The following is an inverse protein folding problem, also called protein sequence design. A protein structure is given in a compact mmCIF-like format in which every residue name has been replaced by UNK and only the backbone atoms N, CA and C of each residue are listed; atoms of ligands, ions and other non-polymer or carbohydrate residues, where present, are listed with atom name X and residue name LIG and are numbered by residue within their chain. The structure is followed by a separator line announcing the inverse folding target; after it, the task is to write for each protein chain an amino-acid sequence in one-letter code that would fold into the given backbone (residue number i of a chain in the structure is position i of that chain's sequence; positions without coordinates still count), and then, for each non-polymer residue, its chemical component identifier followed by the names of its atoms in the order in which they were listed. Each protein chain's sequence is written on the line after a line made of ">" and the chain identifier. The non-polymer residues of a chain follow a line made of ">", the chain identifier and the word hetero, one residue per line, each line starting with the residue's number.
data_IF_844365851724
#
_entry.id   IF_844365851724
#
_cell.length_a   1.000
_cell.length_b   1.000
_cell.length_c   1.000
_cell.angle_alpha   90.00
_cell.angle_beta   90.00
_cell.angle_gamma   90.00
#
_symmetry.space_group_name_H-M   'P 1'
#
loop_
_entity.id
_entity.type
_entity.pdbx_description
1 polymer ?
#
# COMPACT_ATOMS: atom_id res chain seq x y z
N UNK A 1 33.08 61.80 -27.67
CA UNK A 1 33.26 60.51 -27.35
C UNK A 1 34.58 60.15 -27.14
N UNK A 2 35.18 58.88 -26.51
CA UNK A 2 36.63 58.68 -26.46
C UNK A 2 36.90 57.13 -26.55
N UNK A 3 37.32 56.66 -27.69
CA UNK A 3 37.58 55.21 -28.07
C UNK A 3 38.67 54.84 -27.28
N UNK A 4 39.10 53.69 -26.48
CA UNK A 4 39.86 53.17 -25.82
C UNK A 4 40.30 51.98 -26.63
N UNK A 5 41.65 51.51 -27.03
CA UNK A 5 42.23 50.24 -27.29
C UNK A 5 42.88 48.99 -26.17
N UNK A 6 42.56 48.04 -26.85
CA UNK A 6 42.90 46.90 -25.43
C UNK A 6 45.07 46.90 -25.04
N UNK A 7 45.11 47.40 -26.23
CA UNK A 7 46.52 47.90 -26.03
C UNK A 7 47.42 48.57 -24.60
N UNK A 8 46.26 49.40 -24.09
CA UNK A 8 45.71 50.53 -22.63
C UNK A 8 46.52 51.86 -23.57
N UNK A 9 45.97 52.11 -24.83
CA UNK A 9 45.96 53.27 -25.78
C UNK A 9 44.46 53.87 -25.18
N UNK A 10 44.78 55.47 -25.57
CA UNK A 10 42.82 56.09 -25.35
C UNK A 10 43.24 56.33 -26.82
N UNK A 11 42.03 56.43 -27.75
CA UNK A 11 42.31 56.90 -29.20
C UNK A 11 40.79 58.14 -29.32
N UNK A 12 41.34 59.08 -29.07
CA UNK A 12 40.06 60.34 -28.29
C UNK A 12 39.81 60.63 -29.93
N UNK A 13 37.90 60.30 -30.11
CA UNK A 13 37.88 61.14 -31.03
C UNK A 13 37.75 62.70 -30.67
N UNK A 14 38.55 63.20 -31.00
CA UNK A 14 38.38 65.08 -31.35
C UNK A 14 37.90 65.42 -32.20
N UNK A 15 36.51 65.54 -31.82
CA UNK A 15 35.46 65.74 -33.01
C UNK A 15 35.83 67.28 -33.48
N UNK A 16 37.07 67.37 -34.75
CA UNK A 16 37.04 68.76 -35.47
C UNK A 16 36.04 69.46 -35.68
N UNK A 17 34.52 69.00 -35.58
CA UNK A 17 32.97 69.46 -35.78
C UNK A 17 32.51 68.66 -34.79
N UNK A 18 31.30 69.72 -34.21
CA UNK A 18 30.73 69.53 -32.92
C UNK A 18 29.98 68.00 -33.01
N UNK A 19 29.37 67.75 -32.74
CA UNK A 19 28.73 66.40 -33.36
C UNK A 19 27.87 65.99 -31.99
N UNK A 20 26.53 66.38 -32.69
CA UNK A 20 25.17 66.90 -31.91
C UNK A 20 24.63 65.32 -32.14
N UNK A 21 23.99 64.78 -30.81
CA UNK A 21 23.18 64.23 -30.61
C UNK A 21 21.86 64.44 -29.87
N UNK A 22 19.99 64.69 -30.75
CA UNK A 22 19.48 64.88 -30.27
C UNK A 22 18.74 63.59 -29.31
N UNK A 23 17.59 63.68 -28.46
CA UNK A 23 16.92 62.87 -27.49
C UNK A 23 16.03 61.80 -28.55
N UNK A 24 16.94 60.39 -28.57
CA UNK A 24 16.24 59.79 -29.55
C UNK A 24 17.09 59.33 -30.91
N UNK A 25 17.85 60.26 -30.99
CA UNK A 25 18.55 60.54 -32.57
C UNK A 25 19.59 59.41 -32.30
N UNK A 26 20.28 59.14 -33.67
CA UNK A 26 21.16 58.34 -33.73
C UNK A 26 22.42 58.86 -34.64
N UNK A 27 23.44 58.67 -33.96
CA UNK A 27 25.06 59.15 -35.15
C UNK A 27 25.64 57.78 -34.91
N UNK A 28 26.37 57.83 -36.56
CA UNK A 28 26.74 56.67 -36.79
C UNK A 28 28.33 57.46 -37.70
N UNK A 29 29.37 56.42 -37.27
CA UNK A 29 30.76 57.03 -37.14
C UNK A 29 31.25 55.82 -38.30
N UNK A 30 32.21 56.24 -39.15
CA UNK A 30 32.89 55.44 -39.75
C UNK A 30 34.30 55.34 -40.19
N UNK A 31 35.45 54.72 -40.64
CA UNK A 31 36.36 54.50 -41.29
C UNK A 31 36.65 55.76 -42.32
N UNK A 32 36.02 54.98 -43.53
CA UNK A 32 36.07 56.38 -44.71
C UNK A 32 34.61 56.91 -45.19
N UNK A 33 34.74 57.63 -45.98
CA UNK A 33 33.87 58.03 -46.73
C UNK A 33 33.15 57.25 -47.67
N UNK A 34 33.42 55.87 -47.63
CA UNK A 34 32.48 55.31 -48.62
C UNK A 34 31.71 54.99 -48.47
N UNK A 35 30.45 55.28 -49.08
CA UNK A 35 28.90 54.47 -48.51
C UNK A 35 28.91 53.78 -49.35
N UNK A 36 29.37 52.50 -50.09
CA UNK A 36 28.83 51.55 -50.72
C UNK A 36 30.54 50.49 -49.64
N UNK A 37 31.41 50.86 -49.28
CA UNK A 37 32.09 50.50 -48.52
C UNK A 37 31.08 50.43 -46.82
N UNK A 38 30.61 51.20 -46.44
CA UNK A 38 30.00 51.17 -45.54
C UNK A 38 28.41 50.40 -45.30
N UNK A 39 28.02 50.16 -46.37
CA UNK A 39 27.04 49.11 -46.39
C UNK A 39 25.84 49.90 -46.76
N UNK A 40 25.96 50.76 -47.39
CA UNK A 40 25.09 51.78 -47.82
C UNK A 40 24.80 52.76 -46.88
N UNK A 41 25.32 53.24 -45.93
CA UNK A 41 25.12 54.09 -44.64
C UNK A 41 26.15 55.39 -44.91
N UNK A 42 25.27 56.26 -44.65
CA UNK A 42 25.79 57.92 -44.89
C UNK A 42 26.49 57.95 -43.72
N UNK A 43 27.89 58.51 -43.22
CA UNK A 43 28.26 58.69 -41.91
C UNK A 43 28.62 59.82 -41.61
N UNK A 44 27.84 60.41 -39.99
CA UNK A 44 28.25 61.74 -39.32
C UNK A 44 29.23 62.18 -38.98
N UNK A 45 30.26 61.45 -38.95
CA UNK A 45 31.63 61.79 -38.55
C UNK A 45 32.57 60.65 -39.25
N UNK A 46 33.25 60.89 -39.97
CA UNK A 46 34.27 60.13 -40.67
C UNK A 46 36.04 60.47 -39.52
N UNK A 47 36.30 58.79 -39.15
CA UNK A 47 37.42 58.82 -38.32
C UNK A 47 38.86 58.50 -38.86
N UNK A 48 38.85 58.43 -40.41
CA UNK A 48 40.43 57.90 -41.21
C UNK A 48 41.08 56.99 -40.23
N UNK A 49 42.43 57.63 -40.26
CA UNK A 49 43.41 56.62 -39.34
C UNK A 49 43.38 57.08 -37.92
N UNK A 50 42.61 57.72 -37.32
CA UNK A 50 42.30 58.51 -35.99
C UNK A 50 42.32 57.16 -35.29
N UNK A 51 41.33 56.37 -35.29
CA UNK A 51 40.72 55.03 -34.47
C UNK A 51 41.15 53.76 -35.71
N UNK A 52 41.58 52.71 -35.00
CA UNK A 52 41.94 51.41 -35.55
C UNK A 52 41.23 50.49 -34.72
N UNK A 53 39.76 50.21 -35.55
CA UNK A 53 38.33 48.71 -34.84
C UNK A 53 39.40 47.35 -35.39
N UNK A 54 40.02 46.85 -34.52
CA UNK A 54 40.51 45.68 -34.84
C UNK A 54 39.46 44.57 -34.97
N UNK A 55 39.87 42.92 -34.72
CA UNK A 55 39.26 42.01 -34.27
C UNK A 55 39.14 41.13 -32.59
N UNK A 56 40.23 42.10 -32.66
CA UNK A 56 40.84 41.79 -30.91
C UNK A 56 39.78 42.19 -29.78
N UNK A 57 39.82 41.63 -28.68
CA UNK A 57 39.19 42.34 -27.74
C UNK A 57 39.59 43.53 -27.33
N UNK A 58 38.54 44.53 -27.15
CA UNK A 58 38.20 46.12 -27.21
C UNK A 58 37.32 46.79 -26.77
N UNK A 59 37.63 48.12 -26.08
CA UNK A 59 36.07 48.92 -25.67
C UNK A 59 36.16 50.09 -26.31
N UNK A 60 34.93 50.75 -26.40
CA UNK A 60 34.34 51.69 -27.00
C UNK A 60 33.23 52.42 -25.91
N UNK A 61 34.29 54.25 -25.52
CA UNK A 61 33.74 54.73 -24.43
C UNK A 61 32.84 55.67 -25.09
N UNK A 62 31.58 56.02 -24.46
CA UNK A 62 30.68 57.42 -24.64
C UNK A 62 31.29 57.91 -23.25
N UNK A 63 31.58 59.32 -23.45
CA UNK A 63 32.00 60.41 -22.21
C UNK A 63 31.13 61.36 -22.50
N UNK A 64 31.13 61.96 -21.49
CA UNK A 64 29.94 63.25 -21.46
C UNK A 64 31.00 64.54 -20.03
N UNK A 65 31.56 64.87 -20.16
CA UNK A 65 32.33 65.56 -19.26
C UNK A 65 33.28 65.29 -18.70
N UNK A 66 34.13 64.01 -19.47
CA UNK A 66 34.77 63.05 -18.89
C UNK A 66 34.51 62.13 -17.78
N UNK A 67 33.39 61.69 -17.44
CA UNK A 67 32.38 60.73 -16.84
C UNK A 67 32.00 59.78 -18.05
N UNK A 68 31.81 58.62 -18.34
CA UNK A 68 31.69 57.52 -18.89
C UNK A 68 29.98 57.42 -18.64
N UNK A 69 29.70 57.36 -19.36
CA UNK A 69 27.84 57.80 -20.20
C UNK A 69 27.21 56.40 -20.37
N UNK A 70 28.24 55.73 -21.49
CA UNK A 70 28.08 54.47 -21.77
C UNK A 70 28.88 53.79 -22.57
N UNK A 71 29.22 52.75 -22.38
CA UNK A 71 30.64 51.55 -23.05
C UNK A 71 29.85 50.45 -24.01
N UNK A 72 30.54 49.99 -24.73
CA UNK A 72 30.93 48.91 -25.36
C UNK A 72 31.98 47.75 -25.68
N UNK A 73 32.20 46.70 -24.95
CA UNK A 73 33.46 45.77 -24.55
C UNK A 73 33.11 44.63 -25.99
N UNK A 74 33.96 44.57 -26.67
CA UNK A 74 33.76 43.88 -27.87
C UNK A 74 35.06 42.82 -27.56
N UNK A 75 35.16 41.29 -28.44
CA UNK A 75 36.45 40.54 -28.84
C UNK A 75 35.79 39.53 -29.01
N UNK A 76 36.84 38.40 -29.27
CA UNK A 76 36.65 36.88 -29.88
C UNK A 76 35.40 36.09 -28.27
N UNK A 77 36.15 36.67 -27.09
CA UNK A 77 35.58 36.55 -25.79
C UNK A 77 34.55 36.54 -25.55
N UNK A 78 33.88 37.94 -26.11
CA UNK A 78 32.99 38.71 -25.61
C UNK A 78 31.92 38.24 -26.68
N UNK A 79 31.66 39.55 -27.61
CA UNK A 79 31.09 39.83 -29.10
C UNK A 79 32.27 39.58 -30.15
N UNK A 80 32.01 38.81 -31.00
CA UNK A 80 32.89 38.69 -32.15
C UNK A 80 32.55 40.07 -33.68
N UNK A 81 33.50 40.63 -33.54
CA UNK A 81 32.95 42.04 -34.41
C UNK A 81 33.48 41.28 -36.08
N UNK A 82 32.44 40.82 -36.86
CA UNK A 82 32.60 40.13 -38.14
C UNK A 82 32.35 41.10 -39.27
N UNK A 83 33.01 40.88 -40.11
CA UNK A 83 32.76 42.18 -40.86
C UNK A 83 31.38 41.94 -42.21
N UNK A 84 30.71 42.80 -42.53
CA UNK A 84 29.98 42.61 -42.81
C UNK A 84 28.35 42.42 -41.57
N UNK A 85 28.66 42.17 -40.77
CA UNK A 85 27.84 42.21 -39.33
C UNK A 85 27.93 43.51 -38.33
N UNK A 86 26.52 44.16 -38.26
CA UNK A 86 26.48 44.94 -37.18
C UNK A 86 26.35 44.50 -35.81
N UNK A 87 26.43 45.03 -34.90
CA UNK A 87 25.87 44.77 -33.32
C UNK A 87 24.80 45.38 -32.59
N UNK A 88 23.75 44.70 -31.99
CA UNK A 88 23.15 45.57 -31.60
C UNK A 88 22.59 45.22 -30.02
N UNK A 89 22.27 46.32 -29.15
CA UNK A 89 21.89 45.52 -27.67
C UNK A 89 20.22 45.51 -27.79
N UNK A 90 19.94 44.16 -27.14
CA UNK A 90 18.49 43.54 -26.69
C UNK A 90 18.35 44.21 -25.60
N UNK A 91 17.03 45.00 -25.86
CA UNK A 91 16.30 46.08 -25.00
C UNK A 91 16.16 44.87 -23.72
N UNK A 92 15.78 45.98 -22.40
CA UNK A 92 15.52 45.28 -21.21
C UNK A 92 16.43 44.46 -20.99
N UNK A 93 17.81 43.84 -20.89
CA UNK A 93 18.83 43.38 -19.75
C UNK A 93 19.55 44.92 -19.34
N UNK A 94 18.82 44.76 -17.88
CA UNK A 94 19.73 45.96 -16.83
C UNK A 94 20.63 45.27 -16.23
N UNK A 95 22.14 44.85 -16.69
CA UNK A 95 23.19 44.85 -15.37
C UNK A 95 23.69 43.48 -15.85
N UNK A 96 23.64 43.10 -17.15
CA UNK A 96 25.05 42.40 -17.79
C UNK A 96 25.80 42.22 -18.78
N UNK A 97 26.83 42.50 -18.73
CA UNK A 97 28.20 42.62 -20.03
C UNK A 97 27.42 42.08 -21.92
N UNK A 98 26.18 41.03 -21.55
CA UNK A 98 25.81 40.14 -22.56
C UNK A 98 24.48 40.12 -23.31
N UNK A 99 24.35 42.02 -23.38
CA UNK A 99 23.03 42.32 -24.37
C UNK A 99 22.80 42.25 -25.72
N UNK A 100 24.15 42.14 -26.05
CA UNK A 100 25.18 42.60 -27.51
C UNK A 100 24.85 41.29 -28.20
N UNK A 101 23.95 41.49 -29.38
CA UNK A 101 24.41 39.97 -30.15
C UNK A 101 24.38 40.78 -31.73
N UNK A 102 24.55 39.96 -32.62
CA UNK A 102 24.68 40.43 -34.09
C UNK A 102 23.37 41.16 -34.50
N UNK A 103 23.21 41.62 -36.00
CA UNK A 103 22.11 42.27 -36.16
C UNK A 103 21.63 41.17 -36.76
N UNK A 104 20.08 40.37 -36.91
CA UNK A 104 19.44 39.72 -37.43
C UNK A 104 19.22 40.42 -38.61
N UNK A 105 18.17 41.83 -39.22
CA UNK A 105 17.78 42.23 -40.15
C UNK A 105 18.85 42.87 -41.24
N UNK A 106 18.94 42.69 -42.45
CA UNK A 106 19.66 42.73 -43.64
C UNK A 106 19.50 44.77 -43.56
N UNK A 107 20.63 45.35 -43.65
CA UNK A 107 20.48 46.62 -43.69
C UNK A 107 20.73 47.11 -45.36
N UNK A 108 20.27 48.08 -45.95
CA UNK A 108 20.69 48.55 -47.32
C UNK A 108 21.28 47.89 -48.37
N UNK A 109 20.55 46.53 -48.45
CA UNK A 109 20.43 45.43 -48.94
C UNK A 109 21.63 45.29 -50.33
N UNK A 110 23.13 45.44 -50.02
CA UNK A 110 23.90 45.03 -50.29
C UNK A 110 24.97 43.88 -49.73
N UNK A 111 24.04 43.00 -48.67
CA UNK A 111 24.56 41.92 -48.09
C UNK A 111 25.26 42.32 -46.45
N UNK A 112 24.89 43.15 -45.91
CA UNK A 112 25.33 44.00 -44.30
C UNK A 112 24.05 43.62 -43.36
N UNK A 113 24.19 42.77 -42.28
CA UNK A 113 23.39 42.77 -41.36
C UNK A 113 23.37 43.86 -40.37
N UNK A 114 22.81 44.77 -40.08
CA UNK A 114 23.08 45.98 -39.32
C UNK A 114 21.71 46.56 -39.06
N UNK A 115 21.85 47.89 -38.25
CA UNK A 115 21.29 48.84 -38.03
C UNK A 115 21.60 50.27 -38.13
N UNK A 116 21.06 51.10 -38.69
CA UNK A 116 20.91 52.44 -38.42
C UNK A 116 19.72 53.08 -38.44
N UNK A 117 18.92 53.00 -37.01
CA UNK A 117 17.66 53.31 -37.03
C UNK A 117 16.71 52.45 -35.68
N UNK A 118 16.16 51.46 -36.19
CA UNK A 118 15.88 49.99 -35.35
C UNK A 118 16.47 49.20 -34.50
N UNK A 119 16.09 49.14 -32.98
CA UNK A 119 16.38 48.18 -31.94
C UNK A 119 16.75 46.97 -32.53
N UNK A 120 17.44 45.63 -32.31
CA UNK A 120 17.21 44.35 -32.46
C UNK A 120 16.82 44.14 -30.71
N UNK A 121 15.12 44.42 -31.03
CA UNK A 121 14.40 43.95 -29.82
C UNK A 121 14.45 42.76 -29.06
N UNK A 122 15.47 41.48 -29.82
CA UNK A 122 15.62 40.14 -28.69
C UNK A 122 16.82 40.11 -29.43
N UNK A 123 17.51 39.28 -28.93
CA UNK A 123 18.68 38.50 -29.54
C UNK A 123 18.59 36.81 -29.50
N UNK A 124 19.01 36.24 -30.89
CA UNK A 124 18.94 35.07 -30.38
C UNK A 124 19.96 34.20 -29.42
N UNK A 125 19.57 33.51 -28.83
CA UNK A 125 20.59 33.72 -27.26
C UNK A 125 20.62 31.93 -27.04
N UNK A 126 20.29 31.00 -28.36
CA UNK A 126 20.58 29.51 -28.27
C UNK A 126 21.68 29.49 -29.83
N UNK A 127 21.75 30.42 -30.58
CA UNK A 127 21.98 30.64 -31.70
C UNK A 127 21.79 29.91 -33.04
N UNK A 128 19.80 29.03 -32.92
CA UNK A 128 19.63 28.20 -33.70
C UNK A 128 18.99 29.26 -34.65
N UNK A 129 19.26 30.11 -35.08
CA UNK A 129 18.46 31.21 -36.00
C UNK A 129 17.75 31.72 -35.72
N UNK A 130 16.78 31.56 -34.73
CA UNK A 130 15.17 32.04 -34.63
C UNK A 130 15.30 33.33 -33.09
N UNK A 131 14.95 34.28 -33.02
CA UNK A 131 14.79 34.53 -31.25
C UNK A 131 12.88 35.33 -30.99
N UNK A 132 13.34 35.27 -30.00
CA UNK A 132 12.04 35.59 -28.91
C UNK A 132 10.55 36.06 -29.96
N UNK A 133 10.90 37.31 -30.19
CA UNK A 133 10.18 38.06 -31.32
C UNK A 133 9.89 37.73 -33.29
N UNK A 134 10.68 36.67 -33.72
CA UNK A 134 10.98 36.02 -34.57
C UNK A 134 9.62 34.03 -34.43
N UNK A 135 9.21 34.01 -32.55
CA UNK A 135 8.28 33.01 -32.97
C UNK A 135 9.25 31.95 -31.78
N UNK A 136 10.17 31.95 -31.60
CA UNK A 136 10.74 31.46 -30.76
C UNK A 136 10.21 31.38 -29.79
N UNK A 137 9.67 30.46 -28.86
CA UNK A 137 9.11 29.84 -27.22
C UNK A 137 9.80 29.41 -26.15
N UNK A 138 10.84 29.10 -27.12
CA UNK A 138 12.44 28.54 -25.62
C UNK A 138 13.61 29.36 -26.98
N UNK A 139 13.82 30.24 -26.53
CA UNK A 139 15.37 31.23 -27.01
C UNK A 139 16.27 30.79 -26.44
N UNK A 140 16.38 29.68 -25.03
CA UNK A 140 17.52 29.12 -24.40
C UNK A 140 17.99 27.91 -25.02
N UNK A 141 17.19 27.36 -25.78
CA UNK A 141 16.72 26.00 -26.16
C UNK A 141 16.86 25.44 -27.70
N UNK A 142 17.97 25.63 -28.27
CA UNK A 142 18.06 25.69 -29.66
C UNK A 142 17.72 24.00 -30.48
N UNK A 143 16.74 23.73 -29.51
CA UNK A 143 16.14 22.37 -29.97
C UNK A 143 15.06 23.01 -30.02
N UNK A 144 13.98 24.16 -29.55
CA UNK A 144 12.78 24.63 -29.20
C UNK A 144 12.90 25.80 -30.49
N UNK A 145 11.88 25.54 -31.23
CA UNK A 145 11.88 27.05 -32.31
C UNK A 145 11.35 26.46 -33.51
N UNK A 146 11.08 27.47 -34.45
CA UNK A 146 10.24 27.53 -35.64
C UNK A 146 10.17 26.93 -36.57
N UNK A 147 9.92 25.36 -36.40
CA UNK A 147 9.96 24.23 -37.25
C UNK A 147 10.91 23.49 -36.99
N UNK A 148 11.09 22.99 -35.93
CA UNK A 148 12.22 22.12 -35.17
C UNK A 148 11.24 21.02 -35.30
N UNK A 149 11.92 19.48 -35.02
CA UNK A 149 11.04 18.02 -34.82
C UNK A 149 10.52 18.47 -33.71
N UNK A 150 8.85 17.40 -33.31
CA UNK A 150 8.42 17.18 -32.44
C UNK A 150 8.65 16.08 -31.78
N UNK A 151 8.55 15.86 -30.44
CA UNK A 151 8.83 14.96 -29.36
C UNK A 151 8.23 14.86 -28.75
N UNK A 152 7.55 13.71 -28.05
CA UNK A 152 6.75 13.14 -27.11
C UNK A 152 7.32 13.73 -25.98
N UNK A 153 7.30 14.68 -25.61
CA UNK A 153 7.95 15.86 -24.00
C UNK A 153 6.93 16.43 -23.71
N UNK A 154 5.70 16.51 -23.96
CA UNK A 154 4.75 17.62 -23.59
C UNK A 154 4.90 19.15 -23.95
N UNK A 155 5.93 19.27 -24.66
CA UNK A 155 6.30 21.02 -25.07
C UNK A 155 6.27 20.91 -26.93
N UNK A 156 5.91 22.08 -26.70
CA UNK A 156 5.79 22.90 -28.10
C UNK A 156 6.90 23.07 -28.84
N UNK A 157 7.93 22.14 -29.10
CA UNK A 157 9.51 21.80 -29.97
C UNK A 157 9.46 22.73 -31.36
N UNK A 158 8.21 23.31 -31.85
CA UNK A 158 8.22 23.32 -33.26
C UNK A 158 7.47 24.87 -32.95
N UNK A 159 7.32 25.15 -32.15
CA UNK A 159 6.49 26.33 -31.45
C UNK A 159 5.37 26.64 -32.72
N UNK A 160 4.24 25.75 -32.99
CA UNK A 160 3.61 26.26 -34.08
C UNK A 160 1.72 26.01 -33.33
N UNK A 161 2.05 26.16 -31.94
CA UNK A 161 0.48 25.98 -31.19
C UNK A 161 0.18 24.60 -30.57
N UNK A 162 0.50 23.43 -31.24
CA UNK A 162 0.15 22.77 -31.03
C UNK A 162 1.07 21.43 -30.07
N UNK A 163 1.16 20.47 -29.45
CA UNK A 163 1.91 19.91 -28.48
C UNK A 163 1.91 18.39 -28.75
N UNK A 164 3.22 17.80 -29.04
CA UNK A 164 3.07 16.14 -29.49
C UNK A 164 3.17 16.13 -31.10
N UNK A 165 2.38 17.02 -31.52
CA UNK A 165 1.79 16.50 -32.88
C UNK A 165 2.53 15.87 -33.70
N UNK A 166 2.26 15.07 -34.81
CA UNK A 166 3.62 14.40 -35.80
C UNK A 166 4.60 13.65 -35.37
N UNK A 167 4.57 13.03 -34.09
CA UNK A 167 5.62 12.44 -33.21
C UNK A 167 5.39 10.99 -33.83
N UNK A 168 6.11 10.53 -34.16
CA UNK A 168 6.91 9.35 -34.20
C UNK A 168 7.03 8.07 -33.18
N UNK A 169 6.02 7.21 -32.80
CA UNK A 169 6.51 5.71 -31.33
C UNK A 169 8.29 5.59 -31.28
N UNK A 170 8.79 6.15 -30.17
CA UNK A 170 9.98 5.55 -29.65
C UNK A 170 10.00 3.82 -29.18
N UNK A 171 8.73 3.20 -28.87
CA UNK A 171 8.35 2.19 -28.15
C UNK A 171 7.59 1.02 -29.21
N UNK A 172 7.90 -0.18 -28.74
CA UNK A 172 6.70 -0.83 -29.70
C UNK A 172 6.09 -1.66 -28.58
N UNK A 173 4.79 -2.06 -28.57
CA UNK A 173 3.89 -2.67 -27.82
C UNK A 173 3.99 -4.04 -28.23
N UNK A 174 3.60 -4.50 -26.85
CA UNK A 174 3.22 -6.05 -27.27
C UNK A 174 1.76 -6.35 -28.30
N UNK A 175 1.67 -7.41 -29.50
CA UNK A 175 1.01 -7.33 -30.00
C UNK A 175 0.38 -8.85 -30.67
N UNK A 176 0.62 -9.34 -29.48
CA UNK A 176 0.14 -10.92 -29.57
C UNK A 176 -1.36 -11.24 -27.97
N UNK A 177 -1.93 -11.79 -28.41
CA UNK A 177 -2.61 -12.06 -27.59
C UNK A 177 -4.02 -11.33 -27.19
N UNK A 178 -4.59 -10.73 -26.25
CA UNK A 178 -5.29 -9.92 -25.65
C UNK A 178 -4.44 -8.33 -26.20
N UNK A 179 -3.37 -8.68 -26.11
CA UNK A 179 -2.35 -7.25 -26.18
C UNK A 179 -2.77 -6.58 -27.93
N UNK A 180 -3.30 -7.74 -29.17
CA UNK A 180 -3.05 -7.49 -30.93
C UNK A 180 -3.77 -6.10 -30.84
N UNK A 181 -3.06 -4.88 -31.62
CA UNK A 181 -3.54 -3.86 -32.08
C UNK A 181 -3.27 -2.89 -31.07
N UNK A 182 -2.65 -3.45 -29.82
CA UNK A 182 -2.23 -1.97 -28.96
C UNK A 182 -1.20 -1.20 -29.57
N UNK A 183 -1.39 -0.08 -29.71
CA UNK A 183 -0.53 1.16 -30.33
C UNK A 183 -0.09 2.35 -29.43
N UNK A 184 1.33 1.87 -29.51
CA UNK A 184 2.09 3.37 -28.66
C UNK A 184 1.08 4.40 -28.76
N UNK A 185 1.01 5.39 -27.44
CA UNK A 185 0.17 6.44 -27.47
C UNK A 185 0.89 7.33 -26.47
N UNK A 186 1.19 8.65 -27.42
CA UNK A 186 2.06 9.53 -26.21
C UNK A 186 1.25 10.07 -25.26
N UNK A 187 1.82 11.06 -23.58
CA UNK A 187 1.32 11.03 -23.19
C UNK A 187 2.00 12.54 -22.82
N UNK A 188 2.85 13.42 -23.45
CA UNK A 188 3.32 14.24 -23.42
C UNK A 188 4.49 14.01 -22.55
N UNK A 189 5.16 14.81 -21.57
CA UNK A 189 6.42 15.05 -20.79
C UNK A 189 5.82 13.47 -19.75
N UNK A 190 4.89 12.85 -19.84
CA UNK A 190 5.08 11.49 -19.46
C UNK A 190 5.84 9.94 -20.06
N UNK A 191 5.46 10.60 -21.15
CA UNK A 191 6.27 9.86 -22.52
C UNK A 191 5.34 8.94 -23.62
N UNK A 192 5.82 7.80 -24.24
CA UNK A 192 5.15 6.86 -24.47
C UNK A 192 4.97 6.01 -23.58
N UNK A 193 3.45 5.50 -23.66
CA UNK A 193 2.89 4.24 -22.93
C UNK A 193 2.17 3.44 -23.71
N UNK A 194 2.24 2.14 -23.75
CA UNK A 194 1.29 0.62 -24.57
C UNK A 194 -0.02 0.48 -23.59
N UNK A 195 -1.25 1.03 -23.84
CA UNK A 195 -2.44 1.38 -23.31
C UNK A 195 -2.80 -0.17 -23.22
N UNK A 196 -2.52 -1.33 -22.66
CA UNK A 196 -2.82 -2.26 -22.93
C UNK A 196 -4.90 -2.77 -22.42
N UNK A 197 -5.34 -3.74 -22.96
CA UNK A 197 -6.54 -4.29 -22.69
C UNK A 197 -6.89 -4.55 -21.48
N UNK A 198 -8.27 -4.45 -20.89
CA UNK A 198 -8.95 -5.11 -19.63
C UNK A 198 -8.49 -6.79 -19.97
N UNK A 199 -7.81 -6.83 -18.70
CA UNK A 199 -6.90 -8.82 -18.59
C UNK A 199 -5.91 -8.43 -19.34
N UNK A 200 -5.03 -7.69 -19.69
CA UNK A 200 -3.67 -7.74 -19.72
C UNK A 200 -2.97 -7.96 -18.48
N UNK A 201 -2.13 -9.05 -18.17
CA UNK A 201 -0.89 -9.42 -16.90
C UNK A 201 -0.06 -8.85 -17.19
N UNK A 202 1.42 -8.59 -16.50
CA UNK A 202 2.60 -8.70 -16.51
C UNK A 202 3.23 -10.22 -17.31
N UNK A 203 2.19 -11.17 -16.40
CA UNK A 203 2.96 -12.58 -16.02
C UNK A 203 1.50 -13.46 -15.97
N UNK A 204 1.76 -14.44 -17.02
CA UNK A 204 -0.14 -15.10 -16.86
C UNK A 204 0.18 -15.79 -15.79
N UNK A 205 -1.26 -14.94 -14.89
CA UNK A 205 -1.89 -16.11 -13.35
C UNK A 205 -2.98 -16.59 -13.98
N UNK A 206 -3.87 -15.72 -14.67
CA UNK A 206 -5.06 -16.51 -15.31
C UNK A 206 -5.55 -17.49 -16.60
N UNK A 207 -6.05 -18.82 -15.85
CA UNK A 207 -5.83 -20.37 -16.84
C UNK A 207 -7.10 -20.16 -17.88
N UNK A 208 -7.27 -18.88 -17.83
CA UNK A 208 -8.65 -18.60 -19.13
C UNK A 208 -8.69 -19.03 -20.47
N UNK A 209 -7.64 -19.31 -21.27
CA UNK A 209 -7.60 -19.97 -22.22
C UNK A 209 -7.19 -18.38 -23.49
N UNK A 210 -6.63 -17.18 -23.13
CA UNK A 210 -6.19 -16.23 -23.66
C UNK A 210 -4.76 -15.92 -23.40
N UNK A 211 -4.08 -14.99 -23.51
CA UNK A 211 -2.72 -15.12 -23.83
C UNK A 211 -2.72 -13.83 -23.10
N UNK A 212 -2.83 -13.47 -21.96
CA UNK A 212 -3.08 -12.33 -21.32
C UNK A 212 -1.74 -11.50 -20.71
N UNK A 213 -0.41 -12.60 -21.00
CA UNK A 213 1.19 -11.66 -21.01
C UNK A 213 1.30 -10.99 -22.06
N UNK A 214 0.46 -11.69 -23.03
CA UNK A 214 1.05 -11.54 -24.59
C UNK A 214 2.40 -11.83 -24.98
N UNK A 215 3.04 -12.86 -24.19
CA UNK A 215 4.45 -13.61 -25.02
C UNK A 215 4.12 -14.01 -26.11
N UNK A 216 2.99 -14.87 -26.44
CA UNK A 216 2.42 -15.53 -27.67
C UNK A 216 2.02 -16.67 -27.28
N UNK A 217 2.18 -17.46 -26.25
CA UNK A 217 2.15 -18.63 -26.04
C UNK A 217 0.77 -18.21 -24.59
N UNK A 218 -0.29 -18.99 -25.35
CA UNK A 218 -1.38 -18.61 -24.09
C UNK A 218 -1.17 -19.87 -22.84
N UNK A 219 -1.87 -19.38 -21.51
CA UNK A 219 -1.50 -19.46 -20.37
C UNK A 219 -0.34 -20.51 -19.89
N UNK A 220 0.66 -19.74 -20.05
CA UNK A 220 2.09 -20.63 -20.06
C UNK A 220 2.78 -21.09 -18.97
N UNK A 221 2.50 -20.03 -17.85
CA UNK A 221 2.78 -20.43 -16.11
C UNK A 221 1.84 -20.95 -15.71
N UNK A 222 1.50 -21.65 -16.15
CA UNK A 222 -0.22 -22.79 -15.67
C UNK A 222 0.43 -24.35 -15.83
N UNK A 223 1.54 -24.95 -14.63
CA UNK A 223 2.28 -26.55 -14.89
C UNK A 223 1.77 -26.88 -13.96
N UNK A 224 1.11 -28.54 -14.04
CA UNK A 224 0.92 -29.25 -13.27
C UNK A 224 1.76 -30.13 -13.39
N UNK A 225 1.87 -30.28 -11.73
CA UNK A 225 3.80 -31.48 -11.83
C UNK A 225 4.90 -30.88 -12.87
N UNK A 226 5.02 -29.46 -12.60
CA UNK A 226 6.38 -29.18 -14.27
C UNK A 226 5.17 -29.59 -15.67
N UNK A 227 4.58 -30.62 -16.00
CA UNK A 227 3.97 -30.62 -17.38
C UNK A 227 3.43 -29.11 -17.75
N UNK A 228 3.11 -28.89 -18.50
CA UNK A 228 2.85 -28.14 -19.66
C UNK A 228 1.27 -27.98 -19.98
N UNK A 229 0.36 -27.03 -20.43
CA UNK A 229 -1.17 -27.47 -20.03
C UNK A 229 -0.90 -28.05 -22.04
N UNK A 230 -1.93 -29.20 -22.16
CA UNK A 230 -1.74 -29.99 -23.20
C UNK A 230 -0.91 -31.40 -23.48
N UNK A 231 -0.12 -31.49 -22.63
CA UNK A 231 1.10 -32.87 -22.33
C UNK A 231 0.53 -33.67 -21.80
N UNK A 232 0.68 -34.93 -21.54
CA UNK A 232 0.32 -36.48 -21.45
C UNK A 232 0.77 -36.42 -19.68
N UNK A 233 -0.47 -36.31 -18.58
CA UNK A 233 -0.31 -36.66 -17.59
C UNK A 233 -1.12 -37.92 -17.26
N UNK A 234 -0.85 -37.54 -15.65
CA UNK A 234 -1.02 -39.13 -15.22
C UNK A 234 -1.32 -38.75 -13.76
N UNK A 235 -3.18 -38.68 -13.42
CA UNK A 235 -3.02 -38.32 -11.87
C UNK A 235 -3.47 -39.16 -10.95
N UNK A 236 -3.37 -38.63 -9.62
CA UNK A 236 -3.10 -39.52 -8.55
C UNK A 236 -4.65 -40.60 -8.50
N UNK A 237 -4.40 -41.79 -7.56
CA UNK A 237 -5.14 -42.94 -7.37
C UNK A 237 -5.87 -43.34 -9.02
N UNK A 238 -7.10 -43.73 -9.07
CA UNK A 238 -7.95 -44.83 -9.88
C UNK A 238 -7.78 -44.37 -10.98
N UNK A 239 -7.25 -42.86 -11.42
CA UNK A 239 -8.19 -41.99 -12.11
C UNK A 239 -7.40 -42.36 -14.13
N UNK A 240 -6.40 -42.88 -13.85
CA UNK A 240 -5.43 -43.29 -15.27
C UNK A 240 -4.54 -42.29 -15.83
N UNK A 241 -4.57 -42.09 -17.05
CA UNK A 241 -3.68 -41.48 -18.13
C UNK A 241 -4.62 -40.11 -18.87
N UNK A 242 -4.21 -39.11 -18.49
CA UNK A 242 -5.02 -37.98 -19.14
C UNK A 242 -4.43 -36.62 -19.74
N UNK A 243 -4.92 -35.79 -20.18
CA UNK A 243 -3.68 -34.08 -20.63
C UNK A 243 -4.00 -33.26 -19.76
N UNK A 244 -3.38 -32.23 -19.58
CA UNK A 244 -3.34 -31.10 -18.83
C UNK A 244 -3.94 -30.03 -19.31
N UNK A 245 -5.02 -29.48 -18.46
CA UNK A 245 -5.48 -28.50 -18.77
C UNK A 245 -6.08 -27.66 -17.36
N UNK A 246 -6.23 -26.41 -18.04
CA UNK A 246 -6.89 -25.60 -16.74
C UNK A 246 -8.05 -25.97 -15.87
N UNK A 247 -7.69 -25.73 -14.72
CA UNK A 247 -8.87 -26.08 -14.10
C UNK A 247 -9.95 -25.02 -14.31
N UNK A 248 -11.66 -25.93 -13.66
CA UNK A 248 -12.36 -24.82 -13.93
C UNK A 248 -13.07 -23.67 -13.84
N UNK A 249 -12.00 -22.92 -12.53
CA UNK A 249 -12.19 -21.96 -12.14
C UNK A 249 -10.92 -21.20 -12.53
N UNK A 250 -10.33 -21.33 -13.47
CA UNK A 250 -9.22 -20.39 -13.78
C UNK A 250 -7.83 -20.61 -12.96
N UNK A 251 -7.83 -20.96 -12.10
CA UNK A 251 -6.54 -20.94 -10.74
C UNK A 251 -5.24 -21.49 -11.02
N UNK A 252 -5.56 -22.33 -11.97
CA UNK A 252 -4.20 -22.95 -12.36
C UNK A 252 -4.51 -24.22 -13.12
N UNK A 253 -3.50 -25.53 -13.67
CA UNK A 253 -3.48 -26.57 -14.07
C UNK A 253 -3.61 -27.38 -13.25
N UNK A 254 -4.85 -28.44 -13.88
CA UNK A 254 -5.35 -29.75 -13.64
C UNK A 254 -4.52 -30.89 -14.56
N UNK A 255 -4.59 -31.84 -14.25
CA UNK A 255 -4.61 -33.24 -15.21
C UNK A 255 -6.01 -34.07 -15.20
N UNK A 256 -6.82 -33.39 -16.36
CA UNK A 256 -7.75 -34.38 -17.04
C UNK A 256 -7.71 -35.63 -17.60
N UNK A 257 -8.51 -36.55 -16.93
CA UNK A 257 -8.45 -38.00 -16.99
C UNK A 257 -9.75 -38.48 -17.96
N UNK A 258 -10.49 -36.76 -18.42
CA UNK A 258 -11.43 -37.32 -19.01
C UNK A 258 -11.21 -36.88 -20.91
N UNK A 259 -11.47 -37.55 -21.83
CA UNK A 259 -11.92 -36.91 -23.17
C UNK A 259 -12.47 -35.75 -23.22
N UNK A 260 -13.36 -35.29 -22.39
CA UNK A 260 -14.65 -34.37 -22.89
C UNK A 260 -14.33 -33.08 -21.82
N UNK A 261 -13.43 -32.99 -20.37
CA UNK A 261 -12.95 -31.86 -19.95
C UNK A 261 -12.86 -32.12 -18.47
N UNK A 262 -12.67 -31.19 -17.90
CA UNK A 262 -11.35 -31.10 -16.18
C UNK A 262 -12.78 -31.38 -15.24
N UNK A 263 -14.06 -31.95 -15.27
CA UNK A 263 -15.43 -32.44 -14.37
C UNK A 263 -15.16 -34.07 -14.55
N UNK A 264 -14.22 -34.39 -13.27
CA UNK A 264 -13.75 -35.48 -12.82
C UNK A 264 -15.30 -36.10 -13.00
N UNK A 265 -15.64 -37.24 -13.82
CA UNK A 265 -16.79 -38.29 -13.57
C UNK A 265 -16.67 -39.82 -12.99
N UNK A 266 -15.71 -39.94 -11.82
CA UNK A 266 -15.61 -41.04 -11.09
C UNK A 266 -17.25 -40.79 -9.73
N UNK A 267 -16.07 -41.79 -8.96
CA UNK A 267 -17.89 -42.22 -7.78
C UNK A 267 -17.89 -40.98 -6.93
N UNK A 268 -18.44 -41.00 -5.61
CA UNK A 268 -18.44 -40.05 -5.06
C UNK A 268 -17.42 -40.83 -3.74
N UNK A 269 -16.72 -39.67 -3.35
CA UNK A 269 -15.18 -39.51 -3.04
C UNK A 269 -15.37 -40.82 -1.50
N UNK A 270 -14.57 -41.62 -1.62
CA UNK A 270 -14.56 -42.31 -0.19
C UNK A 270 -12.90 -42.19 0.54
N UNK A 271 -12.95 -42.52 2.30
CA UNK A 271 -11.88 -42.35 2.49
C UNK A 271 -10.93 -43.47 2.97
N UNK A 272 -10.43 -43.73 1.55
CA UNK A 272 -9.68 -44.95 1.56
C UNK A 272 -7.55 -44.70 1.05
N UNK A 273 -7.51 -43.36 0.60
CA UNK A 273 -6.49 -42.91 0.51
C UNK A 273 -6.39 -42.87 -0.65
N UNK A 274 -7.12 -43.01 -1.19
CA UNK A 274 -7.28 -42.89 -2.83
C UNK A 274 -7.84 -41.74 -4.05
N UNK A 275 -7.57 -40.84 -4.25
CA UNK A 275 -8.46 -39.96 -4.80
C UNK A 275 -9.72 -40.95 -6.27
N UNK A 276 -10.72 -40.91 -5.46
CA UNK A 276 -11.78 -41.19 -6.57
C UNK A 276 -12.92 -40.95 -7.26
N UNK A 277 -13.07 -39.61 -6.63
CA UNK A 277 -13.54 -38.84 -7.57
C UNK A 277 -12.56 -37.81 -8.21
N UNK A 278 -11.71 -38.18 -8.66
CA UNK A 278 -10.66 -37.67 -9.59
C UNK A 278 -10.85 -36.38 -9.60
N UNK A 279 -10.58 -35.09 -8.15
CA UNK A 279 -10.61 -33.69 -8.61
C UNK A 279 -9.48 -33.41 -8.13
N UNK A 280 -8.35 -34.59 -8.35
CA UNK A 280 -7.46 -34.39 -7.73
C UNK A 280 -7.02 -33.56 -5.93
N UNK A 281 -7.43 -34.06 -5.35
CA UNK A 281 -7.15 -33.84 -4.37
C UNK A 281 -7.64 -35.28 -3.53
N UNK A 282 -7.38 -35.58 -2.60
CA UNK A 282 -7.26 -37.58 -1.75
C UNK A 282 -8.26 -37.30 -0.40
N UNK A 283 -9.48 -38.11 0.11
CA UNK A 283 -10.43 -37.90 0.83
C UNK A 283 -10.68 -36.72 1.01
N UNK A 284 -11.35 -35.96 0.36
CA UNK A 284 -11.68 -34.42 0.29
C UNK A 284 -12.93 -34.87 1.00
N UNK A 285 -13.58 -33.50 1.58
CA UNK A 285 -14.81 -33.68 2.34
C UNK A 285 -14.83 -34.45 3.91
N UNK A 286 -13.90 -35.01 4.00
CA UNK A 286 -13.60 -35.86 5.17
C UNK A 286 -12.67 -35.36 6.11
N UNK A 287 -13.04 -35.47 7.76
CA UNK A 287 -12.41 -34.48 8.58
C UNK A 287 -10.83 -35.09 8.66
N UNK A 288 -9.79 -35.48 8.02
CA UNK A 288 -8.96 -36.18 8.06
C UNK A 288 -7.64 -35.51 8.63
N UNK A 289 -7.04 -35.40 9.74
CA UNK A 289 -6.15 -35.03 10.34
C UNK A 289 -6.78 -34.14 11.39
N UNK A 290 -7.87 -33.84 11.02
CA UNK A 290 -8.15 -32.65 12.48
C UNK A 290 -8.36 -33.89 13.77
N UNK A 291 -8.91 -33.13 14.92
CA UNK A 291 -9.22 -34.02 16.11
C UNK A 291 -10.15 -34.31 16.56
N UNK A 292 -9.94 -35.73 17.21
CA UNK A 292 -11.58 -36.06 17.49
C UNK A 292 -11.64 -36.90 18.66
N UNK A 293 -13.06 -37.06 19.02
CA UNK A 293 -12.61 -37.46 20.81
C UNK A 293 -13.67 -38.97 20.74
N UNK A 294 -12.75 -39.55 21.63
CA UNK A 294 -13.50 -41.23 21.41
C UNK A 294 -13.79 -41.86 23.01
N UNK A 295 -14.64 -42.33 23.24
CA UNK A 295 -14.95 -42.73 24.87
C UNK A 295 -15.56 -41.97 25.79
N UNK A 296 -16.38 -42.20 26.74
CA UNK A 296 -16.94 -41.58 27.96
C UNK A 296 -16.45 -41.25 29.04
N UNK A 297 -16.83 -40.23 29.78
CA UNK A 297 -16.36 -40.28 30.93
C UNK A 297 -14.99 -40.33 31.25
N UNK A 298 -14.16 -40.80 31.91
CA UNK A 298 -12.74 -40.37 32.25
C UNK A 298 -12.02 -41.27 31.39
N UNK A 299 -12.31 -42.40 30.53
CA UNK A 299 -11.89 -43.18 28.93
C UNK A 299 -11.71 -41.93 28.04
N UNK A 300 -12.76 -40.94 27.77
CA UNK A 300 -12.66 -40.24 26.35
C UNK A 300 -11.10 -39.66 26.55
N UNK A 301 -10.50 -40.04 25.25
CA UNK A 301 -9.27 -39.72 24.68
C UNK A 301 -9.52 -39.21 23.48
N UNK A 302 -8.42 -37.89 22.92
CA UNK A 302 -8.52 -37.34 21.46
C UNK A 302 -7.60 -38.07 20.99
N UNK A 303 -8.22 -38.21 19.57
CA UNK A 303 -7.59 -38.92 19.00
C UNK A 303 -7.28 -37.99 17.13
N UNK A 304 -7.00 -38.47 16.61
CA UNK A 304 -7.01 -37.62 15.05
C UNK A 304 -7.90 -38.70 14.26
N UNK A 305 -8.52 -38.34 13.13
CA UNK A 305 -9.29 -38.62 11.82
C UNK A 305 -8.18 -39.24 10.98
N UNK A 306 -8.46 -40.56 10.50
CA UNK A 306 -8.00 -41.47 9.63
C UNK A 306 -8.67 -42.22 9.05
N UNK A 307 -8.25 -42.24 7.72
CA UNK A 307 -8.97 -43.45 6.75
C UNK A 307 -8.77 -44.84 7.15
N UNK A 308 -10.07 -45.72 6.69
CA UNK A 308 -9.76 -47.09 7.33
C UNK A 308 -10.44 -47.63 6.05
N UNK A 309 -9.96 -48.51 5.21
CA UNK A 309 -10.44 -49.11 3.75
C UNK A 309 -11.41 -49.38 4.10
N UNK A 310 -11.97 -50.66 5.28
CA UNK A 310 -13.07 -51.23 5.49
C UNK A 310 -14.50 -50.35 5.84
N UNK A 311 -13.99 -48.95 7.46
CA UNK A 311 -14.89 -48.32 8.20
C UNK A 311 -14.86 -47.27 7.89
N UNK A 312 -13.98 -46.76 6.68
CA UNK A 312 -14.15 -45.60 6.13
C UNK A 312 -13.37 -44.58 7.13
N UNK A 313 -13.60 -42.85 7.58
CA UNK A 313 -13.58 -42.06 8.47
C UNK A 313 -12.95 -42.57 10.16
N UNK A 314 -12.22 -42.91 10.89
CA UNK A 314 -12.27 -43.59 11.39
C UNK A 314 -11.43 -42.35 12.80
N UNK A 315 -11.53 -42.20 13.85
CA UNK A 315 -11.06 -41.72 15.21
C UNK A 315 -9.81 -42.44 15.62
N UNK A 316 -8.56 -42.08 15.49
CA UNK A 316 -7.21 -42.57 16.33
C UNK A 316 -7.17 -42.18 17.20
N UNK A 317 -7.93 -42.58 18.56
CA UNK A 317 -8.10 -42.32 19.66
C UNK A 317 -7.54 -43.68 20.74
N UNK A 318 -6.43 -43.27 21.71
CA UNK A 318 -6.19 -44.67 22.67
C UNK A 318 -7.74 -44.78 23.25
N UNK A 319 -7.40 -46.20 23.50
CA UNK A 319 -8.41 -47.06 24.11
C UNK A 319 -7.76 -46.71 25.45
N UNK A 320 -8.77 -46.28 26.71
CA UNK A 320 -8.16 -46.55 28.00
C UNK A 320 -9.12 -47.45 28.76
N UNK A 321 -8.78 -48.63 28.97
CA UNK A 321 -9.61 -49.34 29.96
C UNK A 321 -10.27 -49.32 31.27
N UNK A 322 -11.66 -49.22 31.19
CA UNK A 322 -12.58 -48.90 32.63
C UNK A 322 -11.86 -49.15 34.37
N UNK A 323 -11.94 -48.68 34.87
CA UNK A 323 -11.49 -49.16 36.35
C UNK A 323 -12.64 -48.91 36.90
N UNK A 324 -12.64 -49.59 38.40
CA UNK A 324 -13.84 -49.83 39.02
C UNK A 324 -13.87 -48.20 39.40
N UNK A 325 -15.92 -48.00 39.45
CA UNK A 325 -16.27 -46.57 40.12
C UNK A 325 -15.80 -46.41 41.66
N UNK A 326 -15.44 -45.52 41.59
CA UNK A 326 -15.38 -44.61 43.17
C UNK A 326 -15.84 -43.19 43.01
N UNK A 327 -16.55 -43.03 44.17
CA UNK A 327 -17.55 -41.76 44.20
C UNK A 327 -16.55 -40.59 44.46
N UNK A 328 -16.18 -40.38 42.66
CA UNK A 328 -15.45 -39.20 42.87
C UNK A 328 -16.19 -38.15 41.70
N UNK A 329 -17.55 -38.26 41.46
CA UNK A 329 -18.12 -37.08 40.48
C UNK A 329 -17.45 -37.37 39.30
N UNK A 330 -17.19 -38.38 38.65
CA UNK A 330 -16.73 -38.97 37.32
C UNK A 330 -16.70 -40.47 37.16
N UNK A 331 -16.92 -40.51 35.68
CA UNK A 331 -17.59 -41.95 35.25
C UNK A 331 -15.90 -42.61 35.08
N UNK A 332 -15.72 -43.40 35.92
CA UNK A 332 -14.55 -44.40 36.05
C UNK A 332 -14.57 -45.30 35.50
N UNK A 333 -15.68 -45.96 35.38
CA UNK A 333 -16.11 -47.44 34.54
C UNK A 333 -16.32 -47.48 33.45
N UNK A 334 -16.70 -45.87 32.71
CA UNK A 334 -16.91 -45.52 31.12
C UNK A 334 -18.43 -46.16 31.05
N UNK A 335 -19.22 -46.16 31.75
CA UNK A 335 -20.77 -46.94 31.38
C UNK A 335 -21.42 -45.74 30.99
N UNK A 336 -21.48 -44.43 31.58
CA UNK A 336 -22.18 -43.48 30.94
C UNK A 336 -22.96 -42.38 32.31
N UNK A 337 -22.71 -43.16 33.83
CA UNK A 337 -23.29 -43.21 34.54
C UNK A 337 -21.98 -42.41 35.49
N UNK A 338 -22.31 -41.38 36.79
CA UNK A 338 -21.21 -40.64 37.26
C UNK A 338 -21.92 -41.35 38.74
N UNK A 339 -20.53 -42.25 39.61
CA UNK A 339 -20.41 -42.82 41.06
C UNK A 339 -22.16 -43.64 41.49
N UNK A 340 -21.81 -44.66 40.03
CA UNK A 340 -23.06 -45.95 40.38
C UNK A 340 -22.57 -46.63 40.96
N UNK A 341 -23.80 -47.28 42.22
CA UNK A 341 -23.54 -47.66 43.06
C UNK A 341 -23.15 -47.33 44.52
N UNK A 342 -22.99 -46.03 44.26
CA UNK A 342 -23.12 -44.95 45.73
C UNK A 342 -24.47 -44.55 45.63
N UNK A 343 -25.03 -44.25 46.93
CA UNK A 343 -25.91 -43.91 47.16
C UNK A 343 -26.13 -42.07 47.29
N UNK A 344 -25.15 -41.50 45.95
CA UNK A 344 -25.59 -40.15 46.52
C UNK A 344 -26.61 -39.28 45.99
N UNK A 345 -26.78 -38.04 46.79
CA UNK A 345 -27.75 -37.31 46.85
C UNK A 345 -29.45 -37.88 47.44
N UNK A 346 -29.26 -38.91 48.80
CA UNK A 346 -29.98 -39.75 49.50
C UNK A 346 -30.47 -38.86 50.43
N UNK A 347 -31.56 -38.97 50.72
CA UNK A 347 -31.86 -38.18 52.36
C UNK A 347 -31.59 -39.21 53.42
N UNK A 348 -30.59 -38.63 54.42
CA UNK A 348 -30.12 -39.36 55.47
C UNK A 348 -30.25 -38.22 57.01
N UNK A 349 -30.38 -39.30 57.92
CA UNK A 349 -30.75 -38.33 59.69
C UNK A 349 -29.33 -38.87 60.14
N UNK A 350 -28.63 -37.45 60.93
CA UNK A 350 -27.82 -38.00 62.06
C UNK A 350 -27.85 -37.56 63.18
N UNK A 351 -27.90 -37.81 64.37
CA UNK A 351 -28.15 -37.70 65.98
C UNK A 351 -29.66 -38.35 66.79
N UNK A 352 -29.48 -38.35 68.13
CA UNK A 352 -31.03 -39.12 68.11
C UNK A 352 -31.65 -37.90 69.07
N UNK A 353 -33.08 -38.34 69.31
CA UNK A 353 -33.78 -37.06 70.06
C UNK A 353 -33.74 -35.83 69.44
N UNK A 354 -33.93 -34.97 70.13
CA UNK A 354 -34.13 -33.34 69.28
C UNK A 354 -33.00 -32.86 68.40
N UNK A 355 -31.61 -33.56 69.09
CA UNK A 355 -30.24 -33.38 67.73
C UNK A 355 -30.66 -33.97 66.44
N UNK A 356 -31.30 -34.70 66.03
CA UNK A 356 -31.59 -35.51 64.95
C UNK A 356 -31.87 -34.14 63.66
N UNK A 357 -30.37 -34.30 62.87
CA UNK A 357 -30.70 -33.18 61.92
C UNK A 357 -30.80 -34.19 60.63
N UNK A 358 -31.34 -33.79 59.73
CA UNK A 358 -31.62 -33.95 58.08
C UNK A 358 -30.69 -33.80 57.09
N UNK A 359 -30.60 -34.56 56.27
CA UNK A 359 -29.87 -33.76 54.91
C UNK A 359 -29.36 -34.60 54.12
N UNK A 360 -28.39 -34.38 52.85
CA UNK A 360 -28.40 -35.39 51.86
C UNK A 360 -26.95 -36.12 52.00
N UNK A 361 -26.83 -37.25 51.61
CA UNK A 361 -25.56 -38.05 50.94
C UNK A 361 -24.96 -37.37 49.98
N UNK A 362 -23.34 -37.20 50.67
CA UNK A 362 -22.45 -37.22 49.35
C UNK A 362 -21.13 -37.67 49.68
N UNK A 363 -20.48 -37.86 48.71
CA UNK A 363 -18.87 -38.45 48.48
C UNK A 363 -18.35 -38.57 49.53
N UNK A 364 -17.80 -39.08 50.46
CA UNK A 364 -16.62 -38.84 51.34
C UNK A 364 -15.52 -38.79 50.65
N UNK A 365 -14.47 -38.23 51.84
CA UNK A 365 -13.25 -37.05 50.98
C UNK A 365 -12.23 -38.18 50.51
N UNK A 366 -12.51 -39.69 50.55
CA UNK A 366 -11.39 -40.65 50.28
C UNK A 366 -12.01 -41.29 48.95
N UNK A 367 -13.70 -40.84 48.68
CA UNK A 367 -13.89 -41.43 47.24
C UNK A 367 -14.78 -42.99 48.13
N UNK A 368 -14.63 -43.49 48.78
CA UNK A 368 -15.18 -44.89 49.35
C UNK A 368 -16.55 -45.18 49.25
N UNK A 369 -17.03 -44.40 49.77
CA UNK A 369 -18.64 -44.25 50.33
C UNK A 369 -19.22 -43.07 50.26
N UNK A 370 -20.30 -42.87 50.69
CA UNK A 370 -21.23 -41.73 51.19
C UNK A 370 -21.52 -41.73 52.61
N UNK A 371 -21.22 -40.20 52.74
CA UNK A 371 -21.63 -39.68 54.33
C UNK A 371 -22.72 -38.54 54.23
N UNK A 372 -23.23 -38.50 55.07
CA UNK A 372 -24.30 -37.44 55.18
C UNK A 372 -24.01 -36.12 55.43
N UNK A 373 -23.91 -35.35 55.64
CA UNK A 373 -23.90 -33.88 55.32
C UNK A 373 -24.70 -33.04 56.57
N UNK A 374 -25.38 -33.67 56.85
CA UNK A 374 -26.25 -33.40 58.44
C UNK A 374 -25.14 -32.99 59.46
N UNK A 375 -25.41 -32.14 60.16
CA UNK A 375 -24.67 -31.85 61.86
C UNK A 375 -25.62 -32.26 62.32
N UNK A 376 -25.28 -33.40 63.38
CA UNK A 376 -25.95 -33.06 64.52
C UNK A 376 -26.56 -32.02 65.06
N UNK A 377 -27.98 -31.61 65.73
CA UNK A 377 -28.12 -30.68 66.44
C UNK A 377 -27.01 -30.41 67.72
N UNK A 378 -27.00 -29.48 68.66
CA UNK A 378 -26.46 -29.33 70.23
C UNK A 378 -26.94 -29.89 70.70
N UNK A 379 -27.04 -30.97 72.11
CA UNK A 379 -27.12 -30.98 72.81
C UNK A 379 -27.72 -30.09 73.87
N UNK A 380 -29.21 -29.91 74.45
CA UNK A 380 -29.34 -29.09 75.23
C UNK A 380 -30.00 -29.67 76.87
N UNK A 381 -29.67 -28.82 77.80
CA UNK A 381 -29.58 -29.11 79.28
C UNK A 381 -31.45 -30.52 78.98
N UNK A 382 -31.25 -31.34 79.29
CA UNK A 382 -33.03 -31.87 79.68
C UNK A 382 -34.02 -31.30 80.36
N UNK A 383 -35.28 -31.26 79.53
CA UNK A 383 -36.76 -30.53 80.02
C UNK A 383 -37.61 -31.48 80.69
N UNK A 384 -37.73 -31.66 82.33
CA UNK A 384 -38.99 -32.70 82.63
C UNK A 384 -40.38 -32.75 82.19
N UNK A 385 -40.76 -33.60 81.80
CA UNK A 385 -41.99 -34.40 81.30
C UNK A 385 -42.54 -33.83 80.07
N UNK A 386 -41.59 -33.21 78.96
CA UNK A 386 -42.13 -32.72 77.95
C UNK A 386 -42.21 -33.86 76.61
N UNK A 387 -41.45 -35.08 76.76
CA UNK A 387 -41.58 -36.46 76.10
C UNK A 387 -40.36 -36.23 75.12
N UNK A 388 -39.43 -35.21 75.19
CA UNK A 388 -38.04 -35.10 74.21
C UNK A 388 -36.87 -35.39 74.78
N UNK A 389 -36.45 -35.99 73.93
CA UNK A 389 -34.46 -36.16 74.44
C UNK A 389 -33.53 -35.00 74.04
N UNK A 390 -33.90 -34.17 74.85
CA UNK A 390 -33.19 -32.60 74.76
C UNK A 390 -31.65 -32.64 74.66
N UNK A 391 -30.97 -33.23 75.46
CA UNK A 391 -29.96 -33.57 75.91
C UNK A 391 -28.76 -35.05 75.09
N UNK A 392 -29.97 -34.98 73.98
CA UNK A 392 -29.17 -36.29 73.09
C UNK A 392 -28.28 -37.68 73.63
N UNK A 393 -29.00 -37.79 74.64
CA UNK A 393 -28.14 -38.74 75.42
C UNK A 393 -28.94 -40.60 75.30
N UNK A 394 -29.36 -40.49 74.73
CA UNK A 394 -31.07 -41.01 74.38
C UNK A 394 -31.88 -41.66 74.87
N UNK A 395 -31.89 -41.17 75.83
CA UNK A 395 -33.11 -41.27 77.14
C UNK A 395 -34.10 -39.90 76.97
N UNK A 396 -35.20 -39.98 77.70
CA UNK A 396 -36.22 -38.66 77.60
C UNK A 396 -36.77 -38.74 79.41
N UNK A 397 -36.70 -37.39 79.61
CA UNK A 397 -36.76 -36.99 81.33
C UNK A 397 -36.13 -37.73 81.87
N UNK A 398 -34.84 -38.12 82.23
CA UNK A 398 -34.16 -38.84 83.23
C UNK A 398 -34.13 -37.65 84.45
N UNK A 399 -34.02 -38.39 85.67
CA UNK A 399 -34.29 -37.80 87.23
C UNK A 399 -33.37 -36.42 87.18
N UNK A 400 -32.90 -35.71 87.42
CA UNK A 400 -31.47 -34.75 86.55
C UNK A 400 -32.13 -33.34 85.59
N UNK A 401 -33.36 -33.54 85.27
CA UNK A 401 -33.74 -32.98 84.50
C UNK A 401 -34.24 -31.26 84.39
N UNK A 402 -34.52 -30.36 84.01
CA UNK A 402 -34.90 -29.15 84.22
C UNK A 402 -36.25 -28.67 84.23
N UNK A 403 -36.66 -28.50 85.31
CA UNK A 403 -38.33 -28.42 85.32
C UNK A 403 -38.22 -27.11 84.82
N UNK A 404 -39.18 -26.77 83.48
CA UNK A 404 -39.91 -25.66 83.29
C UNK A 404 -40.45 -24.65 84.07
N UNK A 405 -39.56 -23.41 84.12
CA UNK A 405 -40.57 -21.98 84.98
C UNK A 405 -41.84 -21.98 84.29
N UNK A 406 -43.05 -22.22 85.35
CA UNK A 406 -44.37 -21.71 85.35
C UNK A 406 -43.97 -20.15 85.65
N UNK A 407 -44.50 -19.72 84.48
CA UNK A 407 -44.90 -18.03 84.80
C UNK A 407 -46.15 -17.62 85.15
N UNK A 408 -46.80 -16.75 85.92
CA UNK A 408 -47.57 -16.42 86.35
C UNK A 408 -48.32 -15.61 85.33
N UNK A 409 -49.88 -15.96 85.02
CA UNK A 409 -50.73 -14.78 85.23
C UNK A 409 -51.06 -14.10 83.45
N UNK A 410 -52.32 -14.53 82.78
CA UNK A 410 -52.63 -14.28 81.94
C UNK A 410 -52.71 -12.33 81.12
N UNK A 411 -52.64 -12.31 80.10
CA UNK A 411 -53.58 -11.56 78.82
C UNK A 411 -53.58 -10.16 79.12
N UNK A 412 -52.97 -9.53 77.55
CA UNK A 412 -53.74 -9.31 76.80
C UNK A 412 -52.96 -8.89 75.34
N UNK A 413 -53.28 -8.63 74.39
CA UNK A 413 -52.88 -8.81 73.12
C UNK A 413 -52.56 -7.34 72.45
N UNK A 414 -52.79 -6.87 71.65
CA UNK A 414 -52.83 -7.69 70.36
C UNK A 414 -51.29 -6.75 68.98
N UNK A 415 -51.12 -7.73 67.96
CA UNK A 415 -50.83 -7.02 66.67
C UNK A 415 -49.76 -6.53 66.66
N UNK A 416 -48.58 -7.26 65.58
CA UNK A 416 -47.76 -7.48 64.20
C UNK A 416 -46.67 -6.55 64.17
N UNK A 417 -46.22 -7.13 63.07
CA UNK A 417 -44.44 -6.58 62.20
C UNK A 417 -43.44 -6.79 62.92
N UNK A 418 -42.68 -7.82 62.24
CA UNK A 418 -41.19 -8.28 62.03
C UNK A 418 -40.77 -8.26 60.69
N UNK A 419 -40.21 -7.57 60.12
CA UNK A 419 -39.12 -7.31 58.79
C UNK A 419 -37.74 -7.22 59.42
N UNK A 420 -37.52 -8.50 58.48
CA UNK A 420 -36.19 -8.36 57.61
C UNK A 420 -35.40 -7.48 58.36
N UNK A 421 -33.94 -8.16 58.54
CA UNK A 421 -32.67 -7.54 58.37
C UNK A 421 -31.73 -8.88 57.67
N UNK A 422 -31.70 -8.84 56.39
CA UNK A 422 -30.31 -9.81 55.60
C UNK A 422 -29.25 -9.13 56.01
N UNK A 423 -27.87 -10.45 55.93
CA UNK A 423 -26.43 -10.13 55.84
C UNK A 423 -26.02 -10.61 55.11
N UNK A 424 -25.88 -9.80 53.55
CA UNK A 424 -25.24 -10.17 52.20
C UNK A 424 -23.73 -9.97 52.18
N UNK A 425 -23.19 -10.78 52.20
CA UNK A 425 -21.75 -10.60 51.65
C UNK A 425 -21.17 -10.36 50.64
N UNK A 426 -20.65 -9.62 50.17
CA UNK A 426 -20.69 -9.01 48.56
C UNK A 426 -19.37 -9.23 48.30
N UNK A 427 -18.50 -10.11 46.59
CA UNK A 427 -18.01 -10.77 46.91
C UNK A 427 -17.24 -9.03 45.98
N UNK A 428 -15.33 -9.43 46.19
CA UNK A 428 -14.60 -8.93 45.52
C UNK A 428 -14.62 -8.79 44.10
N UNK A 429 -14.95 -7.64 43.28
CA UNK A 429 -14.88 -7.88 41.65
C UNK A 429 -13.74 -7.26 41.19
N UNK A 430 -12.14 -7.66 40.70
CA UNK A 430 -11.58 -6.77 39.76
C UNK A 430 -12.00 -6.65 38.26
N UNK A 431 -12.09 -5.66 37.93
CA UNK A 431 -11.92 -5.14 36.59
C UNK A 431 -10.79 -4.29 36.05
N UNK A 432 -10.14 -4.60 35.41
CA UNK A 432 -9.27 -3.51 34.54
C UNK A 432 -9.34 -2.43 33.39
N UNK A 433 -9.08 -1.01 32.81
CA UNK A 433 -8.84 -0.18 32.35
C UNK A 433 -9.38 -0.43 31.28
N UNK A 434 -10.15 0.75 30.75
CA UNK A 434 -9.15 1.66 29.42
C UNK A 434 -9.93 3.82 30.06
N UNK A 435 -8.90 3.70 28.92
CA UNK A 435 -8.83 5.21 28.75
C UNK A 435 -9.29 5.82 27.63
N UNK A 436 -9.88 7.58 28.09
CA UNK A 436 -9.74 8.49 26.83
C UNK A 436 -11.30 8.92 26.33
N UNK A 437 -12.27 9.73 26.59
CA UNK A 437 -12.49 10.65 25.30
C UNK A 437 -12.18 11.97 26.17
N UNK A 438 -11.24 12.98 25.40
CA UNK A 438 -11.06 14.45 25.55
C UNK A 438 -12.49 14.90 24.77
N UNK A 439 -12.48 16.46 25.26
CA UNK A 439 -13.73 17.21 25.01
C UNK A 439 -12.64 18.75 24.89
#
# INVERSE_FOLDING_TARGET
>A
MVLTTASGGFHPISARKELILEPGGIVVLGQLDDFKQNGSVKLDYVYEDDILLGRESDEIQLKLDGTVVDSVSYGPDLISVEVGKSISLEPYIDGIPKGWCHARRTYGDGQNFGTPGEANNYCDNDNDGWAEDEGDCDDYNPKIGPGMPEYCNGIDDNCNGLTDEDVEPTISCLDKGICAGTVPTCQGAAGWICPYPEGYEEVEVTCDGIDNDCNGIVDDNHTFEGLALGADCVSLGNCGKGVVTCKADGTGATCSTMPDGPDAKDSEEICDGIDNDCDGETDEGFNVGEACVEGLGACAQIGVFACDKELGQICLAQVIEPSEEICDGIDNDCDGQIDEGFEVGVECSIGEGACRAFGKTRCSDDGSSVICEAKPGTPEPEICDDGIDNDCDGQTDEEDCVKAKKSAGCNSGPTMASPFVLFLFATLIIWVRRLAKAS
#
